data_IF_911510187749
#
_entry.id   IF_911510187749
#
_cell.length_a   1.000
_cell.length_b   1.000
_cell.length_c   1.000
_cell.angle_alpha   90.00
_cell.angle_beta   90.00
_cell.angle_gamma   90.00
#
_symmetry.space_group_name_H-M   'P 1'
#
loop_
_entity.id
_entity.type
_entity.pdbx_description
1 polymer ?
#
# COMPACT_ATOMS: atom_id res chain seq x y z
N UNK A 1 28.05 -17.97 27.91
CA UNK A 1 26.83 -17.59 27.93
C UNK A 1 27.60 -16.07 27.25
N UNK A 2 27.96 -15.48 26.30
CA UNK A 2 28.32 -14.45 26.01
C UNK A 2 27.02 -12.83 26.08
N UNK A 3 25.98 -13.89 26.16
CA UNK A 3 24.78 -12.33 26.14
C UNK A 3 25.33 -11.01 26.65
N UNK A 4 24.97 -10.31 26.11
CA UNK A 4 25.34 -8.70 25.63
C UNK A 4 26.61 -8.15 25.70
N UNK A 5 28.02 -9.27 25.11
CA UNK A 5 28.90 -9.10 24.85
C UNK A 5 28.99 -9.39 22.83
N UNK A 6 28.35 -9.83 22.41
CA UNK A 6 28.14 -10.17 21.27
C UNK A 6 26.60 -9.64 20.83
N UNK A 7 26.79 -8.69 19.76
CA UNK A 7 25.69 -8.56 19.44
C UNK A 7 24.07 -8.98 18.85
N UNK A 8 23.25 -8.97 19.48
CA UNK A 8 22.03 -9.82 19.19
C UNK A 8 21.70 -10.33 18.20
N UNK A 9 21.64 -9.62 16.70
CA UNK A 9 21.69 -9.53 15.24
C UNK A 9 23.00 -10.83 14.67
N UNK A 10 23.95 -10.95 15.53
CA UNK A 10 24.80 -12.32 15.72
C UNK A 10 24.71 -13.21 16.18
N UNK A 11 24.05 -13.63 16.66
CA UNK A 11 23.58 -14.70 17.60
C UNK A 11 23.76 -15.72 17.54
N UNK A 12 23.49 -16.20 15.86
CA UNK A 12 23.84 -17.59 15.09
C UNK A 12 25.38 -17.55 14.69
N UNK A 13 26.34 -16.53 14.77
CA UNK A 13 28.19 -16.88 14.69
C UNK A 13 28.56 -17.56 15.89
N UNK A 14 28.63 -18.60 15.52
CA UNK A 14 29.70 -19.29 16.41
C UNK A 14 31.40 -19.19 16.30
N UNK A 15 31.72 -19.25 17.95
CA UNK A 15 33.32 -18.34 17.99
C UNK A 15 33.52 -18.62 19.00
N UNK A 16 34.74 -18.32 19.70
CA UNK A 16 35.51 -18.23 20.81
C UNK A 16 35.98 -16.54 21.09
N UNK A 17 35.93 -16.02 22.05
CA UNK A 17 36.64 -14.82 22.60
C UNK A 17 37.33 -15.20 23.24
N UNK A 18 38.33 -14.69 23.72
CA UNK A 18 39.51 -14.53 24.44
C UNK A 18 40.05 -13.08 24.29
N UNK A 19 39.39 -12.27 26.19
CA UNK A 19 40.10 -11.40 26.07
C UNK A 19 40.69 -11.02 28.11
N UNK A 20 41.61 -10.40 28.28
CA UNK A 20 41.92 -10.35 29.50
C UNK A 20 40.93 -9.22 30.43
N UNK A 21 40.36 -8.40 29.46
CA UNK A 21 39.73 -7.17 30.27
C UNK A 21 38.14 -7.43 30.29
N UNK A 22 37.93 -8.91 30.09
CA UNK A 22 36.28 -9.71 30.17
C UNK A 22 36.39 -10.17 31.75
N UNK A 23 35.14 -9.06 32.73
CA UNK A 23 35.61 -9.83 33.98
C UNK A 23 34.99 -11.34 34.11
N UNK A 24 35.65 -12.27 34.51
CA UNK A 24 34.83 -13.12 34.84
C UNK A 24 34.12 -13.61 36.23
N UNK A 25 33.21 -13.10 36.07
CA UNK A 25 32.01 -12.68 37.10
C UNK A 25 31.12 -14.05 37.24
N UNK A 26 31.01 -14.43 38.38
CA UNK A 26 30.35 -15.58 37.95
C UNK A 26 28.70 -15.33 38.34
N UNK A 27 28.38 -13.70 38.52
CA UNK A 27 27.18 -13.06 38.16
C UNK A 27 26.82 -12.63 36.75
N UNK A 28 25.70 -13.29 36.18
CA UNK A 28 25.33 -12.90 35.01
C UNK A 28 24.64 -11.48 34.58
N UNK A 29 24.59 -11.13 36.09
CA UNK A 29 23.69 -9.28 35.76
C UNK A 29 25.04 -8.53 35.86
N UNK A 30 25.82 -8.68 35.82
CA UNK A 30 26.99 -7.55 36.31
C UNK A 30 27.85 -7.50 35.09
N UNK A 31 27.99 -8.26 34.06
CA UNK A 31 28.41 -8.44 32.75
C UNK A 31 27.51 -6.85 31.33
N UNK A 32 26.24 -6.47 31.60
CA UNK A 32 25.65 -5.69 30.69
C UNK A 32 26.23 -4.11 31.40
N UNK A 33 26.72 -3.88 31.86
CA UNK A 33 26.96 -2.21 32.82
C UNK A 33 28.22 -2.11 32.22
N UNK A 34 29.04 -2.98 32.19
CA UNK A 34 30.93 -2.51 32.56
C UNK A 34 30.77 -1.95 30.90
N UNK A 35 31.20 -1.02 30.61
CA UNK A 35 32.26 0.10 29.96
C UNK A 35 32.70 -0.53 28.94
N UNK A 36 33.46 -1.48 29.09
CA UNK A 36 34.53 -3.00 28.18
C UNK A 36 33.83 -3.79 27.48
N UNK A 37 32.44 -4.05 28.12
CA UNK A 37 31.40 -4.83 27.29
C UNK A 37 30.94 -4.15 26.23
N UNK A 38 30.66 -3.22 26.66
CA UNK A 38 30.51 -2.25 25.49
C UNK A 38 31.28 -2.16 24.32
N UNK A 39 32.24 -1.58 24.34
CA UNK A 39 33.73 -1.01 23.75
C UNK A 39 34.37 -2.78 23.15
N UNK A 40 33.88 -3.71 23.64
CA UNK A 40 33.79 -5.04 22.89
C UNK A 40 32.95 -5.28 22.01
N UNK A 41 31.84 -5.17 22.67
CA UNK A 41 30.53 -5.44 21.47
C UNK A 41 30.50 -4.58 20.29
N UNK A 42 31.00 -3.59 20.14
CA UNK A 42 31.23 -2.17 19.13
C UNK A 42 32.46 -3.03 18.27
N UNK A 43 33.69 -3.12 18.58
CA UNK A 43 34.70 -3.50 18.21
C UNK A 43 34.43 -4.90 17.32
N UNK A 44 33.57 -6.22 18.10
CA UNK A 44 33.13 -6.73 17.14
C UNK A 44 32.07 -6.74 16.01
N UNK A 45 31.08 -5.94 16.59
CA UNK A 45 30.31 -4.81 15.10
C UNK A 45 31.15 -4.21 14.05
N UNK A 46 31.90 -3.68 14.38
CA UNK A 46 33.00 -2.97 13.47
C UNK A 46 33.82 -4.35 12.78
N UNK A 47 34.45 -5.19 13.37
CA UNK A 47 35.24 -6.31 12.52
C UNK A 47 34.22 -7.37 11.73
N UNK A 48 33.17 -7.53 11.87
CA UNK A 48 32.37 -8.39 11.54
C UNK A 48 31.26 -7.29 10.21
N UNK A 49 31.15 -5.93 10.21
CA UNK A 49 31.03 -5.10 9.02
C UNK A 49 32.16 -5.23 8.11
N UNK A 50 33.41 -5.29 8.69
CA UNK A 50 34.59 -4.48 7.92
C UNK A 50 34.74 -6.12 7.15
N UNK A 51 34.71 -7.43 7.30
CA UNK A 51 34.91 -8.18 6.98
C UNK A 51 33.65 -8.83 5.64
N UNK A 52 32.84 -8.30 5.94
CA UNK A 52 31.73 -8.33 5.17
C UNK A 52 31.57 -7.75 3.70
N UNK A 53 32.03 -6.42 4.41
CA UNK A 53 32.41 -5.42 3.07
C UNK A 53 33.82 -5.50 2.29
N UNK A 54 35.03 -6.92 2.88
CA UNK A 54 35.57 -7.12 2.14
C UNK A 54 35.37 -7.95 1.05
N UNK A 55 34.64 -8.98 1.81
CA UNK A 55 33.83 -10.07 0.69
C UNK A 55 32.92 -9.46 -0.29
N UNK A 56 32.43 -8.51 -0.08
CA UNK A 56 31.12 -8.07 -1.01
C UNK A 56 32.55 -7.34 -2.22
N UNK A 57 33.68 -6.74 -1.83
CA UNK A 57 34.76 -5.77 -2.72
C UNK A 57 35.74 -7.08 -3.73
N UNK A 58 35.97 -8.03 -2.63
CA UNK A 58 36.82 -9.08 -3.10
C UNK A 58 35.87 -9.92 -4.28
N UNK A 59 35.21 -10.44 -3.77
CA UNK A 59 34.15 -11.30 -5.05
C UNK A 59 32.70 -10.94 -4.59
N UNK A 60 32.35 -10.28 -5.38
CA UNK A 60 30.81 -9.54 -5.58
C UNK A 60 29.72 -10.35 -5.69
N UNK A 61 30.34 -11.52 -6.76
CA UNK A 61 29.21 -12.34 -7.15
C UNK A 61 29.04 -13.54 -6.12
N UNK A 62 30.11 -14.36 -5.72
CA UNK A 62 29.86 -14.55 -4.82
C UNK A 62 28.79 -14.18 -3.22
N UNK A 63 29.16 -12.97 -3.08
CA UNK A 63 28.40 -12.06 -1.84
C UNK A 63 27.14 -12.40 -2.20
N UNK A 64 26.68 -11.84 -4.08
CA UNK A 64 25.32 -12.19 -4.47
C UNK A 64 25.06 -13.53 -4.24
N UNK A 65 25.33 -14.64 -4.84
CA UNK A 65 25.03 -15.82 -4.25
C UNK A 65 24.69 -16.32 -3.16
N UNK A 66 25.08 -15.58 -2.01
CA UNK A 66 24.42 -16.02 -0.70
C UNK A 66 23.91 -15.08 0.13
N UNK A 67 24.06 -13.77 -0.74
CA UNK A 67 23.04 -12.71 -0.15
C UNK A 67 21.69 -13.27 0.49
N UNK A 68 20.69 -14.37 -0.04
CA UNK A 68 19.17 -14.67 0.73
C UNK A 68 19.35 -14.67 1.92
N UNK A 69 20.80 -15.88 1.86
CA UNK A 69 21.20 -16.35 3.49
C UNK A 69 21.65 -15.16 4.56
N UNK A 70 22.49 -14.07 4.83
CA UNK A 70 22.72 -13.12 4.61
C UNK A 70 21.70 -11.71 4.91
N UNK A 71 20.91 -12.18 4.03
CA UNK A 71 20.15 -10.80 4.49
C UNK A 71 19.13 -10.32 5.81
N UNK A 72 19.02 -11.66 6.15
CA UNK A 72 18.12 -11.56 7.47
C UNK A 72 19.23 -11.07 9.02
N UNK A 73 20.34 -11.56 8.51
CA UNK A 73 21.24 -10.87 9.87
C UNK A 73 21.58 -9.25 9.55
N UNK A 74 21.78 -9.00 8.44
CA UNK A 74 22.55 -7.59 7.94
C UNK A 74 21.11 -6.83 7.86
N UNK A 75 19.47 -7.04 8.25
CA UNK A 75 18.73 -6.24 7.72
C UNK A 75 18.59 -5.98 9.26
N UNK A 76 18.58 -7.33 10.18
CA UNK A 76 18.37 -7.17 11.38
C UNK A 76 19.63 -6.28 11.94
N UNK A 77 20.38 -6.28 11.54
CA UNK A 77 22.05 -5.44 12.11
C UNK A 77 21.45 -3.99 12.04
N UNK A 78 21.31 -3.54 11.33
CA UNK A 78 20.94 -2.30 10.48
C UNK A 78 19.76 -1.55 11.50
N UNK A 79 18.76 -2.37 11.54
CA UNK A 79 17.48 -2.06 12.46
C UNK A 79 18.24 -1.62 13.82
N UNK A 80 18.74 -2.90 14.30
CA UNK A 80 19.22 -2.73 15.84
C UNK A 80 19.98 -1.58 16.25
N UNK A 81 21.28 -1.48 14.94
CA UNK A 81 22.14 -0.77 15.29
C UNK A 81 22.62 0.40 14.39
N UNK A 82 22.62 1.85 14.90
CA UNK A 82 23.22 2.89 13.95
C UNK A 82 24.43 2.84 13.25
N UNK A 83 25.50 2.69 14.00
CA UNK A 83 26.81 2.34 13.59
C UNK A 83 26.92 1.05 12.64
N UNK A 84 25.82 -0.16 12.77
CA UNK A 84 26.20 -0.79 11.58
C UNK A 84 25.53 -0.71 10.82
N UNK A 85 24.22 0.27 10.25
CA UNK A 85 23.63 0.60 9.48
C UNK A 85 24.64 1.59 8.74
N UNK A 86 25.74 2.51 9.01
CA UNK A 86 26.05 3.29 8.63
C UNK A 86 27.26 2.24 7.89
N UNK A 87 27.58 1.67 8.22
CA UNK A 87 28.82 0.64 7.83
C UNK A 87 28.02 -0.23 6.71
N UNK A 88 27.05 -0.86 7.20
CA UNK A 88 26.34 -1.63 6.05
C UNK A 88 25.80 -1.27 4.64
N UNK A 89 25.27 -0.04 4.73
CA UNK A 89 24.84 0.61 3.61
C UNK A 89 24.93 0.45 2.14
N UNK A 90 26.66 0.60 2.48
CA UNK A 90 28.03 0.12 1.38
C UNK A 90 28.04 -1.49 1.06
N UNK A 91 27.40 -2.18 1.59
CA UNK A 91 27.18 -3.37 0.95
C UNK A 91 26.04 -4.21 1.01
N UNK A 92 24.72 -3.72 2.09
CA UNK A 92 23.83 -4.20 1.68
C UNK A 92 23.25 -4.33 0.30
N UNK A 93 22.72 -5.27 0.03
CA UNK A 93 21.97 -5.41 -1.32
C UNK A 93 20.37 -5.35 -1.59
N UNK A 94 19.74 -4.72 -1.87
CA UNK A 94 18.27 -5.01 -2.76
C UNK A 94 18.33 -6.14 -3.95
N UNK A 95 17.47 -6.39 -4.74
CA UNK A 95 17.28 -7.92 -5.11
C UNK A 95 15.98 -7.47 -6.12
N UNK A 96 15.87 -7.67 -6.88
CA UNK A 96 15.27 -6.98 -7.81
C UNK A 96 13.52 -8.27 -8.29
N UNK A 97 12.76 -8.05 -8.85
CA UNK A 97 11.86 -9.42 -9.06
C UNK A 97 12.82 -9.84 -10.55
N UNK A 98 13.51 -9.69 -11.08
CA UNK A 98 14.78 -10.45 -12.11
C UNK A 98 15.57 -11.74 -11.54
N UNK A 99 15.85 -11.18 -10.47
CA UNK A 99 16.42 -11.21 -9.65
C UNK A 99 18.00 -11.21 -9.85
N UNK A 100 18.00 -9.63 -10.22
CA UNK A 100 19.58 -8.99 -10.22
C UNK A 100 19.58 -8.25 -9.02
N UNK A 101 20.67 -8.12 -8.60
CA UNK A 101 21.07 -7.41 -7.30
C UNK A 101 21.86 -5.62 -7.54
N UNK A 102 22.22 -5.24 -6.59
CA UNK A 102 21.71 -3.86 -6.52
C UNK A 102 22.70 -3.52 -4.85
N UNK A 103 23.62 -2.49 -4.87
CA UNK A 103 23.86 -1.67 -3.68
C UNK A 103 22.33 -0.64 -3.95
N UNK A 104 22.60 0.37 -2.80
CA UNK A 104 21.23 0.89 -3.01
C UNK A 104 21.04 2.35 -3.73
N UNK A 105 22.76 2.83 -3.61
CA UNK A 105 23.26 3.75 -4.46
C UNK A 105 23.04 3.35 -5.90
N UNK A 106 23.46 2.01 -6.33
CA UNK A 106 23.43 1.61 -7.60
C UNK A 106 21.59 1.35 -8.03
N UNK A 107 20.96 0.90 -7.01
CA UNK A 107 19.29 0.38 -7.50
C UNK A 107 19.32 2.53 -7.26
N UNK A 108 18.96 3.20 -6.53
CA UNK A 108 18.54 4.69 -6.64
C UNK A 108 18.62 5.06 -8.40
N UNK A 109 20.02 5.29 -8.79
CA UNK A 109 20.60 5.37 -10.38
C UNK A 109 19.75 4.77 -11.23
N UNK A 110 19.34 3.27 -11.24
CA UNK A 110 19.06 2.69 -11.90
C UNK A 110 17.41 3.69 -12.23
N UNK A 111 16.83 3.73 -11.10
CA UNK A 111 15.43 4.10 -11.35
C UNK A 111 15.06 5.99 -10.96
N UNK A 112 16.15 6.39 -11.33
CA UNK A 112 15.95 7.79 -10.82
C UNK A 112 15.10 8.36 -11.96
N UNK A 113 15.46 8.18 -12.95
CA UNK A 113 15.22 9.04 -14.66
C UNK A 113 13.50 8.78 -14.39
N UNK A 114 13.03 7.27 -14.10
CA UNK A 114 11.84 7.10 -14.74
C UNK A 114 10.69 7.06 -13.40
N UNK A 115 11.35 6.72 -11.93
CA UNK A 115 10.83 6.50 -10.96
C UNK A 115 10.46 7.55 -10.18
N UNK A 116 10.43 9.06 -10.42
CA UNK A 116 10.81 10.18 -9.57
C UNK A 116 9.18 10.86 -10.25
N UNK A 117 9.00 11.17 -9.23
CA UNK A 117 6.91 11.53 -9.22
C UNK A 117 7.17 13.20 -9.43
N UNK A 118 6.11 13.89 -9.41
CA UNK A 118 6.34 15.28 -9.95
C UNK A 118 6.12 16.14 -8.54
N UNK A 119 6.18 15.66 -7.62
CA UNK A 119 6.98 16.55 -6.48
C UNK A 119 8.43 16.19 -6.44
N UNK A 120 8.99 15.25 -7.00
CA UNK A 120 10.77 14.76 -6.95
C UNK A 120 11.40 14.25 -5.82
N UNK A 121 9.80 13.27 -5.69
CA UNK A 121 10.09 11.92 -5.03
C UNK A 121 10.59 11.10 -5.87
N UNK A 122 11.36 9.83 -5.18
CA UNK A 122 12.01 9.22 -5.84
C UNK A 122 10.96 7.75 -4.87
N UNK A 123 10.46 7.21 -6.50
CA UNK A 123 9.43 6.07 -5.72
C UNK A 123 10.27 4.32 -6.15
N UNK A 124 10.61 4.06 -5.21
CA UNK A 124 11.42 2.68 -4.96
C UNK A 124 9.75 1.61 -4.71
N UNK A 125 9.46 1.13 -6.40
CA UNK A 125 8.22 -0.11 -6.50
C UNK A 125 8.83 -1.55 -5.87
N UNK A 126 8.00 -2.07 -4.94
CA UNK A 126 7.98 -3.75 -4.66
C UNK A 126 7.29 -4.34 -4.52
N UNK A 127 7.80 -5.92 -4.98
CA UNK A 127 6.69 -6.96 -4.34
C UNK A 127 6.93 -7.48 -3.42
N UNK A 128 6.27 -8.78 -2.45
CA UNK A 128 6.53 -9.10 -1.43
C UNK A 128 6.02 -11.03 -2.12
N UNK A 129 4.93 -10.86 -3.00
CA UNK A 129 5.03 -12.24 -3.49
C UNK A 129 5.19 -12.06 -5.48
N UNK A 130 5.91 -12.39 -6.12
CA UNK A 130 5.97 -12.88 -7.37
C UNK A 130 5.13 -13.39 -8.43
N UNK A 131 4.14 -14.19 -7.91
CA UNK A 131 3.33 -15.13 -8.49
C UNK A 131 2.23 -14.26 -8.20
N UNK A 132 1.52 -14.07 -6.96
CA UNK A 132 -0.09 -13.23 -6.62
C UNK A 132 0.21 -11.99 -7.33
N UNK A 133 1.19 -11.42 -7.11
CA UNK A 133 1.40 -9.80 -7.88
C UNK A 133 1.78 -9.49 -9.28
N UNK A 134 1.79 -10.84 -10.02
CA UNK A 134 2.27 -10.96 -11.22
C UNK A 134 1.86 -9.81 -12.08
N UNK A 135 0.51 -9.49 -12.84
CA UNK A 135 0.17 -8.29 -13.35
C UNK A 135 0.37 -7.07 -12.74
N UNK A 136 0.46 -6.76 -11.63
CA UNK A 136 1.12 -5.41 -11.46
C UNK A 136 2.19 -5.23 -11.92
N UNK A 137 3.37 -6.10 -11.55
CA UNK A 137 4.74 -6.48 -11.66
C UNK A 137 5.17 -5.93 -13.46
N UNK A 138 4.21 -6.80 -13.88
CA UNK A 138 4.05 -6.80 -15.99
C UNK A 138 3.66 -5.05 -15.96
N UNK A 139 2.91 -4.61 -15.41
CA UNK A 139 2.26 -3.19 -15.66
C UNK A 139 3.44 -2.25 -15.24
N UNK A 140 4.11 -2.65 -14.05
CA UNK A 140 5.44 -1.40 -14.08
C UNK A 140 6.73 -1.50 -14.81
N UNK A 141 6.48 -2.95 -15.65
CA UNK A 141 7.50 -3.49 -16.72
C UNK A 141 7.22 -2.82 -17.51
N UNK A 142 6.10 -2.86 -18.21
CA UNK A 142 5.58 -1.78 -19.47
C UNK A 142 5.69 -1.02 -19.28
N UNK A 143 5.78 0.34 -18.36
CA UNK A 143 6.21 1.19 -18.55
C UNK A 143 7.47 1.51 -17.96
N UNK A 144 8.22 0.94 -18.04
CA UNK A 144 9.90 0.59 -18.08
C UNK A 144 10.43 1.08 -16.59
N UNK A 145 9.71 0.68 -15.32
CA UNK A 145 9.76 0.62 -14.23
C UNK A 145 10.54 -0.50 -13.87
N UNK A 146 11.01 -0.36 -12.54
CA UNK A 146 12.15 -1.24 -12.13
C UNK A 146 11.24 -1.60 -10.38
N UNK A 147 11.35 -2.94 -10.18
CA UNK A 147 10.43 -3.76 -8.63
C UNK A 147 11.53 -4.43 -8.28
N UNK A 148 11.30 -3.91 -7.08
CA UNK A 148 12.38 -4.91 -6.03
C UNK A 148 11.18 -5.85 -5.58
N UNK A 149 12.14 -6.90 -5.32
CA UNK A 149 11.44 -8.52 -4.86
C UNK A 149 11.81 -8.16 -2.52
N UNK A 150 10.96 -7.76 -2.68
CA UNK A 150 10.89 -7.70 -0.51
C UNK A 150 10.21 -8.87 0.04
N UNK A 151 10.71 -9.87 0.40
CA UNK A 151 10.02 -11.13 0.43
C UNK A 151 9.88 -11.43 1.76
N UNK A 152 11.00 -10.59 2.31
CA UNK A 152 11.65 -11.03 3.79
C UNK A 152 10.58 -11.10 5.05
N UNK A 153 10.61 -11.39 6.41
CA UNK A 153 10.18 -11.20 7.62
C UNK A 153 10.40 -9.74 7.96
N UNK A 154 11.84 -9.07 7.89
CA UNK A 154 12.32 -8.15 8.08
C UNK A 154 11.92 -6.78 7.22
N UNK A 155 11.55 -6.78 5.98
CA UNK A 155 11.14 -6.06 5.14
C UNK A 155 10.09 -4.75 5.09
N UNK A 156 9.33 -4.98 5.78
CA UNK A 156 8.29 -4.13 5.85
C UNK A 156 9.16 -3.38 7.44
N UNK A 157 9.83 -3.52 8.36
CA UNK A 157 10.37 -2.83 9.25
C UNK A 157 12.02 -1.82 8.50
N UNK A 158 12.56 -2.63 7.80
CA UNK A 158 13.64 -2.22 7.08
C UNK A 158 13.01 -1.30 5.66
N UNK A 159 12.16 -1.15 5.20
CA UNK A 159 11.32 -0.31 4.28
C UNK A 159 10.87 1.11 5.04
N UNK A 160 10.51 0.99 6.26
CA UNK A 160 10.15 1.77 7.06
C UNK A 160 11.39 2.67 7.68
N UNK A 161 12.53 2.39 7.83
CA UNK A 161 13.54 2.78 8.45
C UNK A 161 14.15 3.44 6.98
N UNK A 162 14.20 3.01 5.50
CA UNK A 162 14.94 3.33 4.44
C UNK A 162 14.70 4.43 4.21
N UNK A 163 12.90 4.97 4.57
CA UNK A 163 12.06 5.62 4.24
C UNK A 163 12.29 7.18 5.08
N UNK A 164 12.92 6.80 6.40
CA UNK A 164 13.61 8.05 7.04
C UNK A 164 14.99 8.06 6.82
N UNK A 165 16.14 7.72 6.14
CA UNK A 165 17.31 7.22 5.80
C UNK A 165 17.39 8.00 4.54
N UNK A 166 16.49 7.90 3.47
CA UNK A 166 16.75 8.20 1.97
C UNK A 166 15.61 9.37 2.09
N UNK A 167 16.33 10.94 1.44
CA UNK A 167 15.66 11.61 1.29
C UNK A 167 14.92 11.74 0.28
N UNK A 168 13.76 12.36 0.54
CA UNK A 168 12.72 12.44 -0.61
C UNK A 168 12.41 10.93 -1.59
N UNK A 169 11.78 10.24 -0.42
CA UNK A 169 12.38 8.74 -1.22
C UNK A 169 11.15 8.11 -0.69
N UNK A 170 10.21 7.18 -1.46
CA UNK A 170 9.14 6.34 -0.58
C UNK A 170 9.35 4.73 -1.28
N UNK A 171 8.56 3.98 -0.56
CA UNK A 171 8.69 2.74 -0.81
C UNK A 171 6.97 1.94 -1.14
N UNK A 172 7.06 2.02 -2.46
CA UNK A 172 5.18 1.49 -2.66
C UNK A 172 5.62 -0.40 -3.14
N UNK A 173 4.17 -0.64 -2.80
CA UNK A 173 4.23 -1.90 -3.01
C UNK A 173 3.07 -2.06 -4.78
N UNK A 174 4.04 -2.81 -5.69
CA UNK A 174 3.10 -2.60 -6.96
C UNK A 174 1.86 -2.44 -6.50
N UNK A 175 1.49 -3.04 -6.17
CA UNK A 175 -0.80 -3.51 -5.94
C UNK A 175 -1.37 -2.62 -4.77
N UNK A 176 -0.63 -1.18 -4.20
CA UNK A 176 -1.31 -0.31 -3.60
C UNK A 176 -1.73 0.53 -3.93
N UNK A 177 -1.72 0.47 -5.12
CA UNK A 177 -2.70 1.60 -6.55
C UNK A 177 -2.24 1.59 -7.94
N UNK A 178 -3.11 1.58 -8.85
CA UNK A 178 -2.87 1.60 -10.47
C UNK A 178 -1.64 2.16 -10.90
N UNK A 179 -0.64 1.59 -11.52
CA UNK A 179 0.53 1.90 -12.12
C UNK A 179 0.61 3.82 -12.57
N UNK A 180 -0.64 4.21 -13.20
CA UNK A 180 -0.63 5.86 -12.98
C UNK A 180 -0.73 6.35 -11.94
N UNK A 181 -1.25 5.58 -10.64
CA UNK A 181 -0.84 7.05 -9.61
C UNK A 181 0.28 6.18 -8.82
N UNK A 182 1.02 4.88 -9.04
CA UNK A 182 1.92 4.61 -8.20
C UNK A 182 3.08 5.81 -8.33
N UNK A 183 3.24 6.44 -9.43
CA UNK A 183 4.33 7.25 -9.65
C UNK A 183 3.88 8.06 -10.39
N UNK A 184 2.84 9.15 -9.73
CA UNK A 184 2.27 10.24 -10.37
C UNK A 184 3.21 11.50 -11.32
N UNK A 185 2.58 11.30 -12.37
CA UNK A 185 3.40 12.28 -14.22
C UNK A 185 2.42 13.51 -13.32
N UNK A 186 2.92 14.32 -14.07
CA UNK A 186 2.09 15.83 -14.02
C UNK A 186 1.06 15.79 -15.49
N UNK A 187 1.14 14.39 -16.18
CA UNK A 187 0.42 14.49 -17.62
C UNK A 187 -0.72 13.21 -16.85
N UNK A 188 -1.01 12.67 -16.06
CA UNK A 188 -1.99 11.85 -15.41
C UNK A 188 -3.39 12.21 -15.63
N UNK A 189 -3.53 11.14 -16.68
CA UNK A 189 -5.19 11.36 -17.45
C UNK A 189 -6.46 11.52 -16.29
N UNK A 190 -7.04 12.45 -16.51
CA UNK A 190 -8.44 12.33 -15.84
C UNK A 190 -9.50 11.48 -16.17
N UNK A 191 -10.79 11.35 -15.76
CA UNK A 191 -11.42 10.13 -16.47
C UNK A 191 -12.52 11.66 -17.03
N UNK A 192 -13.47 11.01 -18.35
CA UNK A 192 -13.81 12.03 -18.86
C UNK A 192 -15.33 11.99 -18.66
N UNK A 193 -15.98 11.42 -17.08
CA UNK A 193 -17.20 11.24 -17.19
C UNK A 193 -17.57 12.37 -15.90
N UNK A 194 -18.80 12.25 -16.74
CA UNK A 194 -19.35 13.38 -14.97
C UNK A 194 -19.50 12.72 -13.69
N UNK A 195 -19.78 13.85 -13.13
CA UNK A 195 -19.76 13.44 -11.34
C UNK A 195 -21.51 12.27 -11.54
N UNK A 196 -22.54 12.44 -12.08
CA UNK A 196 -23.66 11.73 -12.32
C UNK A 196 -23.26 10.24 -13.00
N UNK A 197 -22.33 10.36 -13.98
CA UNK A 197 -21.88 8.73 -14.52
C UNK A 197 -21.11 8.32 -13.97
N UNK A 198 -20.25 8.97 -13.05
CA UNK A 198 -19.51 8.03 -12.60
C UNK A 198 -20.10 7.42 -10.85
N UNK A 199 -20.58 8.49 -10.17
CA UNK A 199 -21.87 7.43 -9.21
C UNK A 199 -22.61 6.85 -9.78
N UNK A 200 -23.14 6.83 -10.99
CA UNK A 200 -24.01 5.33 -11.59
C UNK A 200 -23.30 4.08 -11.44
N UNK A 201 -21.70 4.18 -12.11
CA UNK A 201 -21.02 3.33 -12.23
C UNK A 201 -20.30 2.78 -11.04
N UNK A 202 -20.39 3.85 -10.41
CA UNK A 202 -19.41 3.60 -8.39
C UNK A 202 -20.92 2.47 -7.65
N UNK A 203 -22.11 2.97 -8.00
CA UNK A 203 -22.63 2.34 -7.44
C UNK A 203 -23.23 0.95 -8.23
N UNK A 204 -23.32 0.75 -9.64
CA UNK A 204 -23.75 -0.37 -10.15
C UNK A 204 -22.69 -1.59 -9.61
N UNK A 205 -21.28 -1.30 -9.67
CA UNK A 205 -20.27 -2.46 -9.06
C UNK A 205 -20.39 -2.78 -7.71
N UNK A 206 -20.46 -1.13 -6.92
CA UNK A 206 -20.88 -1.82 -5.15
C UNK A 206 -21.93 -2.22 -5.17
N UNK A 207 -23.05 -2.53 -5.47
CA UNK A 207 -24.23 -3.39 -5.18
C UNK A 207 -23.95 -4.92 -5.41
N UNK A 208 -23.07 -5.17 -5.80
CA UNK A 208 -22.57 -6.51 -6.20
C UNK A 208 -21.85 -7.27 -6.08
N UNK A 209 -21.19 -6.21 -5.26
CA UNK A 209 -19.79 -6.84 -4.46
C UNK A 209 -20.06 -7.57 -3.29
N UNK A 210 -19.33 -9.01 -3.28
CA UNK A 210 -19.59 -9.69 -2.30
C UNK A 210 -19.24 -9.09 -1.28
N UNK A 211 -19.84 -9.63 0.39
CA UNK A 211 -19.49 -9.76 1.46
C UNK A 211 -18.34 -10.66 2.05
N UNK A 212 -16.82 -10.30 1.98
CA UNK A 212 -16.16 -11.19 2.63
C UNK A 212 -15.83 -10.63 3.48
N UNK A 213 -15.55 -12.00 4.59
CA UNK A 213 -15.12 -11.32 5.94
C UNK A 213 -14.06 -10.69 6.39
N UNK A 214 -13.54 -9.54 7.56
CA UNK A 214 -13.07 -9.01 7.79
C UNK A 214 -12.49 -8.07 6.67
N UNK A 215 -13.17 -7.82 5.87
CA UNK A 215 -13.00 -7.61 4.13
C UNK A 215 -13.80 -5.65 3.48
N UNK A 216 -13.54 -4.95 3.48
CA UNK A 216 -14.16 -4.01 3.11
C UNK A 216 -13.71 -3.08 1.84
N UNK A 217 -14.48 -2.97 0.64
CA UNK A 217 -14.29 -2.29 -0.85
C UNK A 217 -14.99 -0.95 -0.87
N UNK A 218 -13.69 -0.19 -1.44
CA UNK A 218 -14.64 0.98 -2.07
C UNK A 218 -14.19 1.03 -3.54
N UNK A 219 -14.98 1.51 -4.33
CA UNK A 219 -15.21 1.84 -5.61
C UNK A 219 -14.87 3.42 -6.29
N UNK A 220 -14.24 3.35 -7.08
CA UNK A 220 -13.27 4.45 -7.89
C UNK A 220 -13.30 4.11 -9.20
N UNK A 221 -13.72 5.27 -10.09
CA UNK A 221 -13.17 5.69 -11.45
C UNK A 221 -12.05 5.97 -11.92
N UNK A 222 -11.17 5.34 -13.22
CA UNK A 222 -10.59 6.05 -13.29
C UNK A 222 -10.15 5.67 -14.69
N UNK A 223 -9.35 6.54 -15.37
CA UNK A 223 -8.81 6.99 -16.43
C UNK A 223 -7.40 5.68 -16.94
N UNK A 224 -7.38 4.51 -17.45
CA UNK A 224 -6.35 3.60 -17.10
C UNK A 224 -5.83 3.60 -18.54
N UNK A 225 -6.42 3.96 -19.82
CA UNK A 225 -6.57 3.59 -21.09
C UNK A 225 -7.06 2.49 -21.97
N UNK A 226 -7.40 2.15 -23.18
CA UNK A 226 -8.60 1.26 -23.63
C UNK A 226 -8.17 -0.20 -23.21
N UNK A 227 -6.38 -0.38 -23.35
CA UNK A 227 -5.90 -1.52 -23.77
C UNK A 227 -5.09 -2.07 -21.91
N UNK A 228 -5.79 -1.63 -20.87
CA UNK A 228 -5.64 -1.47 -19.35
C UNK A 228 -6.83 -2.60 -19.14
N UNK A 229 -6.88 -3.06 -18.24
CA UNK A 229 -8.12 -4.14 -17.16
C UNK A 229 -8.99 -2.97 -17.07
N UNK A 230 -10.42 -3.73 -17.11
CA UNK A 230 -11.58 -3.01 -16.85
C UNK A 230 -11.65 -2.93 -15.38
N UNK A 231 -11.46 -3.70 -14.73
CA UNK A 231 -10.91 -3.70 -13.18
C UNK A 231 -10.29 -4.04 -12.65
N UNK A 232 -9.63 -3.51 -11.72
CA UNK A 232 -8.27 -3.26 -10.53
C UNK A 232 -8.49 -3.51 -9.22
N UNK A 233 -7.79 -4.33 -8.67
CA UNK A 233 -8.31 -4.47 -7.38
C UNK A 233 -7.00 -3.75 -6.49
N UNK A 234 -6.61 -2.76 -5.67
CA UNK A 234 -5.47 -2.24 -5.09
C UNK A 234 -5.84 -2.60 -3.34
N UNK A 235 -4.73 -2.58 -2.65
CA UNK A 235 -4.17 -2.51 -1.23
C UNK A 235 -3.67 -1.14 -0.89
N UNK A 236 -4.72 -0.21 0.26
CA UNK A 236 -4.39 0.56 0.63
C UNK A 236 -3.08 0.77 1.58
N UNK A 237 -1.43 1.08 0.86
CA UNK A 237 -0.25 0.98 1.20
C UNK A 237 0.17 1.26 2.92
N UNK A 238 -0.39 2.12 3.23
CA UNK A 238 -0.42 2.64 4.80
C UNK A 238 -1.64 1.54 5.89
N UNK A 239 -2.58 1.55 5.40
CA UNK A 239 -3.17 0.40 6.39
C UNK A 239 -2.54 -0.69 6.41
N UNK A 240 -2.28 -1.51 5.31
CA UNK A 240 -1.43 -2.81 5.41
C UNK A 240 0.27 -2.66 5.88
N UNK A 241 0.59 -1.66 5.89
CA UNK A 241 1.79 -1.43 6.86
C UNK A 241 1.29 -1.37 8.27
N UNK A 242 0.86 -0.82 8.83
CA UNK A 242 0.20 -0.37 10.00
C UNK A 242 -0.52 -2.46 10.87
N UNK A 243 -0.84 -2.85 9.77
CA UNK A 243 -1.51 -4.06 10.08
C UNK A 243 0.15 -4.96 10.06
N UNK A 244 0.69 -5.19 9.23
CA UNK A 244 1.90 -5.89 9.39
C UNK A 244 2.48 -5.66 10.38
N UNK A 245 3.14 -4.35 11.18
CA UNK A 245 3.93 -3.83 12.10
C UNK A 245 2.95 -3.78 13.63
N UNK A 246 1.52 -3.80 14.22
CA UNK A 246 1.01 -4.67 14.74
C UNK A 246 1.60 -5.83 14.97
N UNK A 247 1.95 -6.71 14.21
CA UNK A 247 2.03 -8.09 14.75
C UNK A 247 3.88 -7.96 15.15
N UNK A 248 4.64 -7.07 15.36
CA UNK A 248 6.06 -6.90 16.20
C UNK A 248 5.73 -5.93 17.34
N UNK A 249 4.91 -4.91 17.33
CA UNK A 249 5.00 -3.91 18.13
C UNK A 249 3.68 -4.48 19.09
N UNK A 250 3.94 -4.48 20.62
CA UNK A 250 2.55 -4.29 21.64
C UNK A 250 2.30 -3.45 21.84
N UNK A 251 0.69 -3.32 21.67
CA UNK A 251 0.08 -1.95 21.89
C UNK A 251 -0.47 -1.94 20.39
N UNK A 252 -0.31 -1.85 19.32
CA UNK A 252 -0.50 -1.63 18.08
C UNK A 252 -1.66 -2.89 17.83
N UNK A 253 -2.77 -3.70 18.59
CA UNK A 253 -3.26 -4.36 18.38
C UNK A 253 -4.98 -4.36 17.75
N UNK A 254 -5.10 -3.01 18.19
CA UNK A 254 -5.95 -2.28 17.37
C UNK A 254 -6.08 -2.49 15.63
N UNK A 255 -5.29 -1.74 15.53
CA UNK A 255 -4.93 -2.31 13.59
C UNK A 255 -4.83 -3.69 12.89
N UNK A 256 -4.35 -5.28 14.10
CA UNK A 256 -4.17 -5.78 13.70
C UNK A 256 -6.01 -6.92 13.60
N UNK A 257 -7.09 -5.60 14.26
CA UNK A 257 -8.04 -6.67 14.10
C UNK A 257 -9.61 -5.51 13.02
N UNK A 258 -8.28 -4.27 12.32
CA UNK A 258 -9.74 -3.79 11.47
C UNK A 258 -9.07 -4.64 10.11
N UNK A 259 -10.60 -4.54 9.59
CA UNK A 259 -10.59 -5.44 8.31
C UNK A 259 -9.68 -4.81 7.22
N UNK A 260 -9.01 -5.82 6.07
CA UNK A 260 -8.33 -5.39 5.41
C UNK A 260 -9.49 -4.35 4.05
N UNK A 261 -8.83 -3.16 3.97
CA UNK A 261 -9.47 -2.24 2.49
C UNK A 261 -8.66 -2.38 1.22
N UNK A 262 -9.91 -2.59 0.70
CA UNK A 262 -9.23 -2.65 -0.74
C UNK A 262 -10.56 -1.86 -1.67
N UNK A 263 -10.02 -1.48 -2.91
CA UNK A 263 -10.05 -0.66 -3.69
C UNK A 263 -10.75 -0.74 -4.89
N UNK A 264 -11.59 -1.02 -5.19
CA UNK A 264 -12.03 -1.79 -6.54
C UNK A 264 -12.06 -0.51 -7.94
N UNK A 265 -10.82 -0.50 -8.54
CA UNK A 265 -10.94 0.32 -9.65
C UNK A 265 -11.66 0.40 -10.98
N UNK A 266 -12.53 0.50 -11.38
CA UNK A 266 -13.16 0.85 -12.87
C UNK A 266 -12.26 1.72 -13.42
N UNK A 267 -11.89 0.97 -15.46
CA UNK A 267 -11.32 1.79 -15.88
C UNK A 267 -12.10 2.61 -17.07
N UNK A 268 -12.73 3.64 -16.88
CA UNK A 268 -13.43 4.44 -17.29
C UNK A 268 -13.02 4.37 -19.00
N UNK A 269 -12.26 4.12 -19.33
CA UNK A 269 -11.79 4.18 -20.80
C UNK A 269 -11.78 2.56 -21.82
N UNK A 270 -11.79 1.90 -20.93
CA UNK A 270 -12.42 0.26 -21.31
C UNK A 270 -13.76 0.27 -21.97
N UNK A 271 -13.41 -0.35 -22.94
CA UNK A 271 -15.08 -0.71 -23.72
C UNK A 271 -16.00 -1.23 -22.73
N UNK A 272 -15.69 -2.33 -22.39
CA UNK A 272 -16.82 -2.84 -21.15
C UNK A 272 -17.34 -2.02 -20.25
N UNK A 273 -16.62 -0.90 -19.62
CA UNK A 273 -16.87 -0.46 -18.64
C UNK A 273 -18.04 0.70 -19.71
N UNK A 274 -17.24 1.14 -20.53
CA UNK A 274 -18.42 2.30 -21.51
C UNK A 274 -19.78 1.40 -21.39
N UNK A 275 -20.02 0.11 -21.78
CA UNK A 275 -21.08 -0.26 -21.86
C UNK A 275 -21.98 -0.71 -21.50
N UNK A 276 -20.92 -0.83 -19.94
CA UNK A 276 -22.15 -1.26 -18.67
C UNK A 276 -23.09 -0.02 -18.23
N UNK A 277 -21.97 1.27 -18.29
CA UNK A 277 -22.29 2.73 -18.28
C UNK A 277 -23.61 3.18 -19.45
N UNK A 278 -23.44 3.28 -20.58
CA UNK A 278 -24.53 3.34 -21.22
C UNK A 278 -25.92 2.60 -21.24
N UNK A 279 -25.72 1.22 -20.74
CA UNK A 279 -26.66 0.13 -20.89
C UNK A 279 -27.65 0.85 -19.35
N UNK A 280 -26.64 0.61 -18.30
CA UNK A 280 -27.31 1.34 -16.73
C UNK A 280 -27.92 2.85 -17.35
N UNK A 281 -27.90 3.78 -17.92
CA UNK A 281 -28.08 5.02 -18.12
C UNK A 281 -29.69 4.28 -18.78
N UNK A 282 -29.36 3.41 -20.51
CA UNK A 282 -30.21 3.43 -20.73
C UNK A 282 -32.14 2.40 -20.02
N UNK A 283 -31.70 1.96 -19.48
CA UNK A 283 -31.95 0.83 -18.56
C UNK A 283 -32.73 2.02 -17.59
N UNK A 284 -32.36 2.64 -16.77
CA UNK A 284 -32.42 3.92 -15.51
C UNK A 284 -32.88 4.89 -15.40
N UNK A 285 -33.04 5.58 -16.92
CA UNK A 285 -33.13 6.82 -17.28
C UNK A 285 -34.29 7.22 -16.65
N UNK A 286 -35.46 6.86 -17.05
CA UNK A 286 -37.29 6.83 -16.96
C UNK A 286 -37.42 7.04 -15.09
N UNK A 287 -36.95 6.16 -14.47
CA UNK A 287 -36.60 5.95 -12.87
C UNK A 287 -35.75 7.37 -12.17
N UNK A 288 -34.92 7.23 -13.04
CA UNK A 288 -33.82 8.03 -12.19
C UNK A 288 -34.55 9.75 -12.50
N UNK A 289 -34.82 9.86 -13.43
CA UNK A 289 -34.91 11.16 -13.93
C UNK A 289 -36.00 12.27 -12.88
N UNK A 290 -36.88 11.37 -11.82
CA UNK A 290 -37.35 12.64 -11.07
C UNK A 290 -36.56 13.04 -9.51
N UNK A 291 -35.87 11.69 -9.46
CA UNK A 291 -35.17 11.40 -8.23
C UNK A 291 -33.84 12.32 -8.63
N UNK A 292 -33.08 11.99 -9.35
CA UNK A 292 -31.81 13.38 -9.79
C UNK A 292 -32.62 15.01 -10.05
N UNK A 293 -33.60 15.08 -10.32
CA UNK A 293 -33.89 16.64 -10.55
C UNK A 293 -34.48 16.93 -8.95
N UNK A 294 -35.12 16.07 -8.34
CA UNK A 294 -34.97 16.26 -6.55
C UNK A 294 -33.94 16.08 -5.97
N UNK A 295 -33.28 15.53 -5.99
CA UNK A 295 -31.66 15.69 -5.42
C UNK A 295 -30.98 16.87 -5.77
N UNK A 296 -30.78 17.24 -7.02
CA UNK A 296 -29.90 18.23 -7.67
C UNK A 296 -31.07 19.80 -7.17
N UNK A 297 -32.29 19.83 -7.08
CA UNK A 297 -32.94 20.47 -6.16
C UNK A 297 -33.23 21.13 -4.81
N UNK A 298 -32.69 19.87 -4.12
CA UNK A 298 -31.93 19.92 -2.74
C UNK A 298 -30.88 20.35 -2.75
N UNK A 299 -29.92 20.03 -3.32
CA UNK A 299 -28.50 20.48 -3.23
C UNK A 299 -28.37 21.70 -3.14
N UNK A 300 -29.36 22.40 -4.26
CA UNK A 300 -28.69 23.76 -4.82
C UNK A 300 -29.46 24.75 -2.92
N UNK A 301 -30.13 23.91 -2.47
CA UNK A 301 -31.10 24.76 -1.68
C UNK A 301 -30.15 24.60 -0.52
N UNK A 302 -29.72 23.50 -0.23
CA UNK A 302 -28.39 23.46 0.87
C UNK A 302 -27.43 24.34 0.80
N UNK A 303 -26.69 24.20 -0.61
CA UNK A 303 -26.05 25.31 -0.63
C UNK A 303 -26.18 26.61 -0.64
N UNK A 304 -27.93 27.09 -0.77
CA UNK A 304 -28.15 28.78 -0.35
C UNK A 304 -28.15 28.40 1.49
N UNK A 305 -28.68 27.82 2.02
CA UNK A 305 -28.62 27.53 3.42
C UNK A 305 -27.17 27.18 4.34
N UNK A 306 -26.33 27.41 3.54
CA UNK A 306 -24.83 26.96 4.05
C UNK A 306 -24.12 28.48 3.91
N UNK A 307 -24.52 29.07 2.74
CA UNK A 307 -23.86 30.04 2.52
C UNK A 307 -24.35 31.26 3.30
N UNK A 308 -26.07 31.53 3.35
CA UNK A 308 -26.60 32.11 4.82
C UNK A 308 -25.89 31.66 6.19
N UNK A 309 -25.61 30.36 6.70
CA UNK A 309 -25.53 30.45 7.66
C UNK A 309 -23.62 30.97 7.92
N UNK A 310 -23.16 30.84 6.23
CA UNK A 310 -21.46 31.38 6.73
C UNK A 310 -21.12 32.73 7.22
N UNK A 311 -22.63 33.96 6.97
CA UNK A 311 -22.57 34.87 6.91
C UNK A 311 -22.37 35.10 8.45
N UNK A 312 -23.16 34.51 9.28
CA UNK A 312 -23.46 34.69 10.69
C UNK A 312 -22.55 33.99 11.55
N UNK A 313 -22.05 34.13 12.65
CA UNK A 313 -21.59 34.09 13.76
C UNK A 313 -22.01 32.18 14.00
N UNK A 314 -21.15 31.18 14.54
CA UNK A 314 -22.26 30.43 15.16
C UNK A 314 -23.36 30.69 16.16
N UNK A 315 -23.28 31.57 17.36
CA UNK A 315 -23.83 31.76 18.17
C UNK A 315 -25.74 32.38 17.54
N UNK A 316 -25.32 33.24 16.01
CA UNK A 316 -26.70 33.93 15.90
C UNK A 316 -26.98 32.77 14.73
N UNK A 317 -26.98 31.36 14.36
CA UNK A 317 -27.73 30.62 13.78
C UNK A 317 -28.71 30.13 14.86
N UNK A 318 -29.85 30.24 14.04
CA UNK A 318 -31.13 29.77 14.93
C UNK A 318 -31.21 28.70 14.98
N UNK A 319 -31.85 27.52 15.65
CA UNK A 319 -32.48 26.34 15.62
C UNK A 319 -33.33 26.17 14.35
N UNK A 320 -33.91 26.80 14.07
CA UNK A 320 -34.38 26.52 12.78
C UNK A 320 -34.14 26.37 11.21
N UNK A 321 -33.02 27.33 11.41
CA UNK A 321 -31.67 27.38 10.40
C UNK A 321 -31.30 25.85 10.20
N UNK A 322 -30.61 25.17 11.68
CA UNK A 322 -30.21 23.74 11.62
C UNK A 322 -30.97 22.80 11.05
N UNK A 323 -32.18 22.54 11.93
CA UNK A 323 -33.13 22.15 10.96
C UNK A 323 -33.55 21.95 9.86
N UNK A 324 -33.42 23.19 9.59
CA UNK A 324 -33.58 23.11 7.74
C UNK A 324 -32.44 22.84 7.16
N UNK A 325 -31.05 23.10 7.74
CA UNK A 325 -30.63 21.64 6.79
C UNK A 325 -30.65 20.61 7.19
N UNK A 326 -30.66 20.08 8.46
CA UNK A 326 -30.59 19.06 8.87
C UNK A 326 -31.51 18.05 7.65
N UNK A 327 -33.31 18.96 7.78
CA UNK A 327 -34.43 18.28 6.71
C UNK A 327 -34.05 17.94 5.39
N UNK A 328 -33.47 19.19 5.05
CA UNK A 328 -32.43 19.10 3.31
C UNK A 328 -31.73 17.90 3.48
N UNK A 329 -30.80 18.06 4.03
CA UNK A 329 -29.68 16.28 4.08
C UNK A 329 -30.34 15.48 4.10
N UNK A 330 -31.07 15.44 4.89
CA UNK A 330 -31.92 13.53 5.52
C UNK A 330 -32.41 13.78 3.74
N UNK A 331 -33.48 14.40 2.83
CA UNK A 331 -34.73 14.58 1.48
C UNK A 331 -32.86 14.07 0.81
N UNK A 332 -31.98 14.75 0.77
CA UNK A 332 -31.34 14.07 -0.33
C UNK A 332 -30.30 12.57 -0.02
N UNK A 333 -30.53 12.76 1.52
CA UNK A 333 -29.79 10.62 1.50
C UNK A 333 -30.93 9.92 1.12
N UNK A 334 -32.12 10.64 1.36
CA UNK A 334 -33.29 9.69 1.29
C UNK A 334 -33.44 9.26 -0.08
N UNK A 335 -33.42 10.62 -0.96
CA UNK A 335 -33.63 10.67 -2.70
C UNK A 335 -32.59 9.91 -2.96
N UNK A 336 -31.04 10.04 -2.62
CA UNK A 336 -30.01 8.96 -2.77
C UNK A 336 -29.98 7.39 -2.87
N UNK A 337 -30.43 6.95 -1.78
CA UNK A 337 -30.93 5.67 -0.96
C UNK A 337 -31.78 5.20 -2.25
N UNK A 338 -32.75 6.20 -3.16
CA UNK A 338 -33.78 5.65 -3.91
C UNK A 338 -32.85 5.11 -5.39
N UNK A 339 -32.34 6.31 -5.57
CA UNK A 339 -31.52 6.23 -6.75
C UNK A 339 -30.52 4.71 -6.74
N UNK A 340 -30.20 4.29 -5.83
CA UNK A 340 -28.89 3.57 -4.92
C UNK A 340 -29.53 2.24 -5.62
N UNK A 341 -31.11 2.01 -4.98
CA UNK A 341 -31.78 1.02 -5.36
C UNK A 341 -32.01 0.86 -6.52
N UNK A 342 -32.76 1.82 -7.14
CA UNK A 342 -32.49 1.33 -8.41
C UNK A 342 -31.61 1.08 -9.41
N UNK A 343 -30.68 1.33 -9.33
CA UNK A 343 -29.44 1.40 -10.17
C UNK A 343 -28.83 -0.29 -9.78
N UNK A 344 -28.80 -0.43 -7.89
CA UNK A 344 -28.25 -2.09 -7.87
C UNK A 344 -29.59 -3.08 -8.23
N UNK A 345 -30.72 -2.55 -8.22
CA UNK A 345 -31.62 -3.73 -8.74
C UNK A 345 -31.25 -4.24 -10.81
N UNK A 346 -31.22 -3.21 -11.55
CA UNK A 346 -30.66 -2.94 -12.50
C UNK A 346 -29.75 -4.02 -12.82
N UNK A 347 -28.16 -3.60 -11.80
CA UNK A 347 -26.85 -4.27 -11.78
C UNK A 347 -27.02 -6.11 -11.19
N UNK A 348 -28.21 -6.39 -10.72
CA UNK A 348 -28.04 -7.60 -9.83
C UNK A 348 -28.61 -8.41 -11.08
N UNK A 349 -29.48 -8.03 -12.51
CA UNK A 349 -29.74 -9.00 -13.53
C UNK A 349 -28.46 -9.00 -14.40
N UNK A 350 -26.98 -8.19 -14.50
CA UNK A 350 -26.50 -7.94 -15.21
C UNK A 350 -25.09 -8.77 -15.08
N UNK A 351 -24.98 -9.86 -16.50
CA UNK A 351 -24.17 -10.74 -16.01
C UNK A 351 -22.56 -10.25 -16.19
N UNK A 352 -22.27 -9.33 -16.96
CA UNK A 352 -20.96 -9.02 -17.23
C UNK A 352 -20.30 -7.99 -16.14
N UNK A 353 -21.24 -7.25 -15.62
CA UNK A 353 -20.99 -6.53 -13.99
C UNK A 353 -20.10 -7.83 -13.03
N UNK A 354 -21.26 -8.59 -13.12
CA UNK A 354 -20.51 -9.93 -12.01
C UNK A 354 -19.51 -10.65 -12.50
N UNK A 355 -19.53 -11.10 -14.04
CA UNK A 355 -18.22 -11.46 -14.28
C UNK A 355 -16.88 -10.35 -13.81
N UNK A 356 -16.84 -9.34 -14.62
CA UNK A 356 -16.33 -7.99 -14.02
C UNK A 356 -15.53 -8.40 -12.71
N UNK A 357 -16.54 -8.20 -11.60
CA UNK A 357 -16.44 -9.01 -10.47
C UNK A 357 -15.38 -9.66 -10.10
N UNK A 358 -16.27 -11.32 -10.64
CA UNK A 358 -15.44 -12.30 -10.23
C UNK A 358 -14.11 -12.50 -11.02
N UNK A 359 -14.11 -11.88 -11.78
CA UNK A 359 -12.46 -12.09 -12.59
C UNK A 359 -11.66 -11.00 -11.95
N UNK A 360 -12.17 -10.23 -11.36
CA UNK A 360 -10.97 -8.98 -10.72
C UNK A 360 -10.82 -9.72 -9.24
N UNK A 361 -11.56 -10.41 -8.47
CA UNK A 361 -11.85 -11.19 -6.97
C UNK A 361 -10.76 -12.71 -7.58
N UNK A 362 -11.05 -13.24 -8.63
CA UNK A 362 -9.83 -14.60 -8.66
C UNK A 362 -8.87 -14.22 -8.80
N UNK A 363 -8.08 -12.84 -9.68
CA UNK A 363 -6.87 -12.42 -9.91
C UNK A 363 -6.28 -11.81 -8.56
N UNK A 364 -6.91 -11.68 -7.69
CA UNK A 364 -6.53 -11.21 -6.16
C UNK A 364 -6.65 -12.13 -5.28
N UNK A 365 -7.38 -13.60 -5.42
CA UNK A 365 -6.81 -14.96 -4.60
C UNK A 365 -8.23 -14.60 -3.84
N UNK A 366 -9.25 -13.77 -3.90
CA UNK A 366 -10.55 -13.64 -3.16
C UNK A 366 -12.03 -14.16 -3.31
N UNK A 367 -11.48 -14.76 -4.48
CA UNK A 367 -12.54 -15.91 -4.73
C UNK A 367 -12.38 -17.74 -4.59
N UNK A 368 -13.17 -17.16 -3.30
CA UNK A 368 -13.01 -19.05 -3.07
C UNK A 368 -14.81 -19.73 -2.68
N UNK A 369 -14.64 -20.95 -2.73
CA UNK A 369 -15.10 -21.73 -2.08
C UNK A 369 -17.04 -21.37 -2.96
N UNK A 370 -18.39 -21.34 -2.89
CA UNK A 370 -18.99 -21.24 -3.34
C UNK A 370 -18.97 -20.40 -4.90
N UNK A 371 -18.41 -18.98 -4.44
CA UNK A 371 -18.28 -17.79 -5.20
C UNK A 371 -17.20 -18.87 -6.62
N UNK A 372 -16.11 -19.42 -6.38
CA UNK A 372 -16.13 -20.22 -7.36
C UNK A 372 -15.96 -21.14 -8.26
N UNK A 373 -17.01 -21.83 -7.40
CA UNK A 373 -17.53 -22.86 -8.10
C UNK A 373 -18.99 -22.16 -9.19
N UNK A 374 -19.26 -21.13 -8.79
CA UNK A 374 -20.74 -20.35 -9.71
C UNK A 374 -19.75 -19.31 -10.74
N UNK A 375 -18.11 -19.61 -10.64
CA UNK A 375 -18.10 -18.73 -11.67
C UNK A 375 -17.46 -20.10 -12.97
#
# INVERSE_FOLDING_TARGET
QVEGIVPEFLTLLHGVIDSPDIPLNVSRSYLQSDSNVKKISTYITKKVADRLNSIFKENRKEYEEKWDDLKIFINYGMLSKEDFYDRAKDFALFKDVDGKYFTFDEYKTVIKDNQTDKEGNLIYLYANNKEEQYSYIEAAKDKGYSVLLMNGQLDTPMVNMLEQKFEKSRFVRVDSDTIERLIVKEDAKKTDLNHEQTDNLTQVFRSQLPKIEKTEFTVEVQALGENSKPVVITQNEWMRRMKTMSQFQQGMNFYGEMPDSYTIILNSDHTLIKNVLADSESNTAEALKPILAEIKGQEARLAVLHQEQTKKKPEEITQQEKDDVYQTEKTISDEKGKRDEIIGNYAKDNNIVHQLIDLALLQNGMLKGAGLEAF
#
